data_IF_721244862296
#
_entry.id   IF_721244862296
#
_cell.length_a   1.000
_cell.length_b   1.000
_cell.length_c   1.000
_cell.angle_alpha   90.00
_cell.angle_beta   90.00
_cell.angle_gamma   90.00
#
_symmetry.space_group_name_H-M   'P 1'
#
loop_
_entity.id
_entity.type
_entity.pdbx_description
1 polymer ?
#
# COMPACT_ATOMS: atom_id res chain seq x y z
N UNK A 1 10.21 -16.33 1.10
CA UNK A 1 9.63 -14.82 1.02
C UNK A 1 9.19 -13.80 1.87
N UNK A 2 9.02 -12.70 2.39
CA UNK A 2 8.11 -12.13 3.04
C UNK A 2 7.86 -11.15 2.25
N UNK A 3 6.42 -10.91 2.15
CA UNK A 3 5.71 -9.92 1.34
C UNK A 3 4.65 -8.94 2.22
N UNK A 4 4.88 -7.44 1.44
CA UNK A 4 4.46 -6.94 2.33
C UNK A 4 2.83 -5.62 1.16
N UNK A 5 2.17 -5.48 1.30
CA UNK A 5 1.25 -4.83 0.67
C UNK A 5 1.36 -3.51 1.37
N UNK A 6 2.17 -2.20 0.69
CA UNK A 6 2.02 -1.00 0.98
C UNK A 6 0.86 -0.09 0.81
N UNK A 7 0.31 0.50 1.74
CA UNK A 7 -0.71 1.34 1.46
C UNK A 7 -0.51 2.60 1.28
N UNK A 8 -1.48 3.32 0.86
CA UNK A 8 -0.96 4.88 0.16
C UNK A 8 -0.80 5.64 1.46
N UNK A 9 -1.72 5.30 2.70
CA UNK A 9 -0.63 6.35 3.88
C UNK A 9 0.17 6.21 4.48
N UNK A 10 1.01 5.15 4.05
CA UNK A 10 2.40 4.86 4.54
C UNK A 10 3.45 5.59 3.53
N UNK A 11 2.66 5.22 2.51
CA UNK A 11 3.41 5.89 1.08
C UNK A 11 4.33 7.46 1.21
N UNK A 12 2.81 7.99 1.64
CA UNK A 12 2.87 9.55 1.65
C UNK A 12 3.82 9.85 2.55
N UNK A 13 3.36 9.15 3.70
CA UNK A 13 4.26 9.84 4.82
C UNK A 13 6.06 9.32 4.68
N UNK A 14 6.33 8.41 3.83
CA UNK A 14 7.84 8.15 3.48
C UNK A 14 8.20 9.45 2.20
N UNK A 15 7.15 9.49 1.21
CA UNK A 15 7.48 10.48 0.27
C UNK A 15 7.83 11.63 0.71
N UNK A 16 6.95 12.56 1.49
CA UNK A 16 7.18 13.69 2.00
C UNK A 16 8.46 13.64 3.33
N UNK A 17 9.21 12.58 3.91
CA UNK A 17 9.55 12.41 4.99
C UNK A 17 8.97 12.90 6.50
N UNK A 18 7.96 12.42 6.52
CA UNK A 18 7.40 12.47 7.62
C UNK A 18 7.33 11.62 8.55
N UNK A 19 8.04 10.44 8.49
CA UNK A 19 8.11 9.66 9.12
C UNK A 19 9.49 8.64 9.08
N UNK A 20 10.55 9.11 9.93
CA UNK A 20 11.71 8.50 9.70
C UNK A 20 12.04 7.01 9.82
N UNK A 21 11.21 6.70 10.99
CA UNK A 21 10.76 5.14 11.12
C UNK A 21 9.94 4.52 9.82
N UNK A 22 9.29 4.99 9.34
CA UNK A 22 8.91 4.26 7.80
C UNK A 22 9.56 4.14 6.42
N UNK A 23 10.44 4.92 6.69
CA UNK A 23 11.40 5.06 5.54
C UNK A 23 12.56 3.76 6.04
N UNK A 24 12.95 3.79 7.21
CA UNK A 24 13.90 3.01 8.28
C UNK A 24 13.36 1.51 7.10
N UNK A 25 12.25 1.32 7.60
CA UNK A 25 11.16 -0.17 7.17
C UNK A 25 11.55 -0.04 6.04
N UNK A 26 11.00 0.87 4.81
CA UNK A 26 10.83 0.61 3.44
C UNK A 26 12.26 0.42 3.41
N UNK A 27 13.34 0.91 3.50
CA UNK A 27 14.84 0.96 3.11
C UNK A 27 14.97 -0.65 3.47
N UNK A 28 14.73 -1.28 4.80
CA UNK A 28 15.23 -1.99 4.96
C UNK A 28 14.24 -3.30 4.32
N UNK A 29 13.30 -3.46 3.70
CA UNK A 29 12.54 -4.35 3.64
C UNK A 29 12.26 -4.21 1.56
N UNK A 30 12.91 -3.09 0.97
CA UNK A 30 13.23 -3.05 -0.10
C UNK A 30 14.84 -3.00 -0.87
N UNK A 31 15.67 -3.22 0.46
CA UNK A 31 17.21 -3.92 0.13
C UNK A 31 17.13 -5.37 0.51
N UNK A 32 16.10 -6.36 1.19
CA UNK A 32 16.43 -7.61 1.01
C UNK A 32 15.51 -8.29 0.28
N UNK A 33 16.50 -9.11 0.09
CA UNK A 33 16.78 -9.93 -1.46
C UNK A 33 15.05 -11.26 -0.83
N UNK A 34 14.99 -11.57 0.13
CA UNK A 34 13.92 -12.70 0.34
C UNK A 34 12.44 -11.75 0.82
N UNK A 35 12.74 -10.56 0.85
CA UNK A 35 11.12 -9.56 1.25
C UNK A 35 10.96 -8.74 -0.27
N UNK A 36 9.50 -8.61 -0.40
CA UNK A 36 8.90 -8.43 -1.74
C UNK A 36 7.68 -7.55 -0.83
N UNK A 37 7.75 -5.65 -1.79
CA UNK A 37 6.64 -4.98 -1.60
C UNK A 37 5.75 -4.69 -2.90
N UNK A 38 4.42 -5.21 -2.50
CA UNK A 38 3.62 -5.31 -3.50
C UNK A 38 2.27 -3.83 -2.94
N UNK A 39 2.00 -3.14 -4.28
CA UNK A 39 1.05 -2.37 -4.42
C UNK A 39 0.38 -2.62 -5.21
N UNK A 40 -1.19 -1.75 -5.39
CA UNK A 40 -1.88 -1.74 -5.84
C UNK A 40 -1.58 -0.46 -7.32
N UNK A 41 -1.55 -0.73 -8.44
CA UNK A 41 -1.42 0.43 -9.39
C UNK A 41 -1.89 1.82 -8.63
N UNK A 42 -3.24 1.69 -8.07
CA UNK A 42 -3.89 2.85 -7.99
C UNK A 42 -3.18 3.63 -6.57
N UNK A 43 -1.89 2.88 -6.50
CA UNK A 43 -1.26 3.67 -5.41
C UNK A 43 -0.28 4.59 -5.71
N UNK A 44 0.34 4.65 -7.46
CA UNK A 44 0.95 5.28 -7.96
C UNK A 44 0.34 6.49 -8.47
N UNK A 45 -0.80 6.32 -9.02
CA UNK A 45 -2.42 7.45 -8.80
C UNK A 45 -2.58 8.24 -7.90
N UNK A 46 -2.17 7.70 -6.93
CA UNK A 46 -2.44 8.60 -5.73
C UNK A 46 -1.28 9.12 -5.13
N UNK A 47 -0.52 8.64 -5.45
CA UNK A 47 0.85 9.62 -4.82
C UNK A 47 0.62 10.42 -5.94
N UNK A 48 0.35 10.12 -7.33
CA UNK A 48 0.41 11.14 -8.21
C UNK A 48 -0.34 12.23 -8.01
N UNK A 49 -1.75 11.69 -7.62
CA UNK A 49 -2.47 13.28 -7.10
C UNK A 49 -2.43 14.06 -5.94
N UNK A 50 -1.90 13.18 -5.23
CA UNK A 50 -1.15 14.35 -3.79
C UNK A 50 0.02 15.27 -4.32
N UNK A 51 0.72 14.62 -5.26
CA UNK A 51 1.92 15.85 -5.82
C UNK A 51 1.49 16.55 -6.65
N UNK A 52 0.57 16.64 -7.24
CA UNK A 52 -0.29 17.54 -8.26
C UNK A 52 -0.95 18.64 -7.64
N UNK A 53 -1.34 18.03 -6.32
CA UNK A 53 -2.25 19.03 -5.42
C UNK A 53 -1.35 19.66 -4.49
N UNK A 54 -0.24 19.59 -4.55
CA UNK A 54 1.03 19.99 -3.81
C UNK A 54 1.71 20.81 -4.56
N UNK A 55 1.48 21.24 -5.54
CA UNK A 55 2.46 21.29 -6.59
C UNK A 55 4.52 20.97 -6.18
N UNK A 56 4.35 19.76 -6.11
CA UNK A 56 5.37 18.91 -5.50
C UNK A 56 6.22 18.47 -7.41
N UNK A 57 7.46 18.38 -7.87
CA UNK A 57 7.47 17.65 -8.86
C UNK A 57 7.02 15.88 -9.04
N UNK A 58 6.15 15.34 -10.00
CA UNK A 58 5.85 13.94 -10.24
C UNK A 58 6.94 13.13 -9.72
N UNK A 59 7.70 13.86 -10.38
CA UNK A 59 9.30 12.17 -10.24
C UNK A 59 9.27 11.57 -8.29
N UNK A 60 8.71 12.50 -7.97
CA UNK A 60 9.25 12.60 -6.19
C UNK A 60 8.60 10.99 -5.73
N UNK A 61 7.57 10.51 -6.48
CA UNK A 61 7.17 9.21 -6.62
C UNK A 61 7.94 8.19 -6.64
N UNK A 62 8.83 8.58 -7.67
CA UNK A 62 10.09 7.41 -8.08
C UNK A 62 10.71 6.30 -7.06
N UNK A 63 10.65 7.53 -5.67
CA UNK A 63 11.27 6.80 -4.70
C UNK A 63 10.65 5.67 -4.11
N UNK A 64 9.78 5.82 -4.04
CA UNK A 64 8.57 4.61 -3.68
C UNK A 64 8.08 4.18 -4.89
N UNK A 65 7.83 4.40 -6.03
CA UNK A 65 7.17 2.99 -7.23
C UNK A 65 8.44 2.42 -7.70
N UNK A 66 9.39 2.80 -7.61
CA UNK A 66 10.45 2.17 -8.24
C UNK A 66 11.09 0.86 -7.59
N UNK A 67 10.70 0.62 -6.76
CA UNK A 67 10.51 -0.29 -5.47
C UNK A 67 9.52 -1.01 -5.46
N UNK A 68 8.41 -1.25 -5.85
CA UNK A 68 7.38 -1.58 -5.93
C UNK A 68 7.41 -2.81 -6.96
N UNK A 69 6.45 -3.53 -6.58
CA UNK A 69 5.59 -4.58 -7.39
C UNK A 69 4.10 -4.12 -7.81
N UNK A 70 4.02 -3.78 -8.47
CA UNK A 70 2.35 -3.19 -8.74
C UNK A 70 1.86 -4.24 -9.42
N UNK A 71 0.41 -3.94 -8.58
CA UNK A 71 -0.55 -5.24 -9.16
C UNK A 71 -1.48 -4.27 -9.80
N UNK A 72 -1.53 -4.60 -11.44
CA UNK A 72 -2.58 -3.87 -12.62
C UNK A 72 -3.49 -3.62 -11.86
N UNK A 73 -4.44 -3.22 -12.05
CA UNK A 73 -5.81 -2.53 -12.02
C UNK A 73 -6.81 -2.83 -13.37
N UNK A 74 -7.65 -4.25 -12.54
CA UNK A 74 -8.30 -4.86 -13.75
C UNK A 74 -9.88 -4.75 -13.56
N UNK A 75 -10.87 -5.13 -13.94
CA UNK A 75 -11.97 -5.45 -13.82
C UNK A 75 -12.46 -6.16 -12.45
N UNK A 76 -12.10 -7.64 -12.88
CA UNK A 76 -11.68 -8.63 -12.16
C UNK A 76 -11.37 -8.17 -10.60
N UNK A 77 -10.85 -7.53 -10.17
CA UNK A 77 -10.05 -6.39 -9.00
C UNK A 77 -11.27 -5.80 -8.98
N UNK A 78 -11.72 -5.11 -9.56
CA UNK A 78 -13.20 -3.87 -9.10
C UNK A 78 -13.95 -4.64 -8.23
N UNK A 79 -14.58 -6.00 -9.36
CA UNK A 79 -15.14 -6.66 -8.86
C UNK A 79 -15.18 -7.53 -7.53
N UNK A 80 -13.72 -7.75 -7.32
CA UNK A 80 -13.56 -8.06 -5.60
C UNK A 80 -13.69 -7.32 -4.82
N UNK A 81 -13.17 -5.87 -4.64
CA UNK A 81 -13.62 -4.97 -4.13
C UNK A 81 -14.98 -4.59 -3.37
N UNK A 82 -15.75 -5.15 -4.89
CA UNK A 82 -17.45 -4.63 -4.72
C UNK A 82 -17.69 -6.14 -3.44
N UNK A 83 -17.15 -6.86 -3.50
CA UNK A 83 -17.30 -8.26 -3.00
C UNK A 83 -17.16 -8.25 -1.20
N UNK A 84 -15.77 -7.25 -0.69
CA UNK A 84 -15.42 -7.02 0.41
C UNK A 84 -17.08 -6.22 1.47
N UNK A 85 -17.17 -7.19 2.44
CA UNK A 85 -17.96 -7.13 3.38
C UNK A 85 -17.87 -6.14 4.11
N UNK A 86 -17.03 -6.19 5.16
CA UNK A 86 -17.06 -5.38 6.16
C UNK A 86 -16.75 -3.76 5.34
N UNK A 87 -17.31 -2.86 6.29
CA UNK A 87 -17.30 -1.03 5.83
C UNK A 87 -15.85 -0.89 5.63
N UNK A 88 -15.78 -0.33 4.50
CA UNK A 88 -14.51 0.44 4.09
C UNK A 88 -14.12 1.24 2.89
N UNK A 89 -13.89 2.59 2.77
CA UNK A 89 -13.80 3.40 1.63
C UNK A 89 -13.13 2.23 0.59
N UNK A 90 -14.33 2.71 -0.72
CA UNK A 90 -13.98 2.43 -2.16
C UNK A 90 -12.40 2.27 -2.49
N UNK A 91 -11.78 3.27 -2.38
CA UNK A 91 -10.23 3.34 -2.64
C UNK A 91 -9.49 2.35 -1.85
N UNK A 92 -9.59 2.23 -0.24
CA UNK A 92 -8.86 1.41 0.15
C UNK A 92 -9.70 -0.20 -0.25
N UNK A 93 -10.63 -0.33 -0.58
CA UNK A 93 -11.16 -1.84 -0.63
C UNK A 93 -10.29 -2.29 -2.04
N UNK A 94 -9.93 -1.32 -2.79
CA UNK A 94 -9.33 -1.82 -3.57
C UNK A 94 -8.00 -1.98 -3.82
N UNK A 95 -7.53 -1.40 -2.69
CA UNK A 95 -6.21 -2.18 -2.39
C UNK A 95 -6.07 -2.98 -2.16
N UNK A 96 -6.93 -3.28 -1.21
CA UNK A 96 -6.87 -5.37 -0.34
C UNK A 96 -7.86 -5.97 -1.42
N UNK A 97 -8.55 -5.54 -2.22
CA UNK A 97 -8.88 -6.83 -3.53
C UNK A 97 -7.68 -6.90 -4.50
N UNK A 98 -6.61 -5.91 -4.50
CA UNK A 98 -5.52 -5.97 -5.34
C UNK A 98 -4.54 -7.55 -4.81
N UNK A 99 -4.65 -7.33 -3.39
CA UNK A 99 -3.61 -8.19 -2.53
C UNK A 99 -4.52 -9.48 -3.03
N UNK A 100 -5.82 -9.65 -2.44
CA UNK A 100 -7.23 -10.55 -2.81
C UNK A 100 -6.73 -11.57 -3.67
N UNK A 101 -6.76 -10.58 -5.06
CA UNK A 101 -6.72 -10.72 -6.46
C UNK A 101 -5.67 -12.00 -6.50
N UNK A 102 -3.93 -11.49 -6.01
CA UNK A 102 -2.85 -12.56 -6.76
C UNK A 102 -2.88 -13.87 -5.33
N UNK A 103 -3.43 -13.76 -4.75
CA UNK A 103 -3.88 -15.36 -4.42
C UNK A 103 -2.56 -15.48 -2.96
N UNK A 104 -1.54 -14.48 -3.14
CA UNK A 104 -0.79 -14.20 -2.42
C UNK A 104 -0.97 -14.13 -0.66
N UNK A 105 -0.33 -14.57 0.68
CA UNK A 105 -0.15 -13.87 1.70
C UNK A 105 0.79 -12.66 1.84
N UNK A 106 0.34 -12.16 2.22
CA UNK A 106 1.18 -10.66 2.62
C UNK A 106 0.64 -10.20 4.07
N UNK A 107 2.21 -8.96 4.68
CA UNK A 107 0.94 -8.72 5.67
C UNK A 107 0.89 -6.94 4.76
N UNK A 108 -0.53 -6.46 5.70
CA UNK A 108 -0.72 -5.14 5.19
C UNK A 108 -0.16 -3.85 5.97
N UNK A 109 0.76 -3.42 5.23
CA UNK A 109 1.48 -2.25 5.93
C UNK A 109 0.45 -1.00 5.79
N UNK A 110 0.14 -0.68 6.96
CA UNK A 110 -0.88 0.88 6.98
C UNK A 110 -1.00 1.41 8.08
N UNK A 111 -1.07 2.74 8.09
CA UNK A 111 -1.10 4.03 9.03
C UNK A 111 -2.52 3.99 9.17
N UNK A 112 -3.40 3.74 8.95
CA UNK A 112 -5.05 3.84 8.69
C UNK A 112 -5.54 2.85 9.73
N UNK A 113 -6.23 3.27 10.35
CA UNK A 113 -7.14 2.40 11.61
C UNK A 113 -7.80 1.10 11.29
N UNK A 114 -9.07 1.45 10.38
CA UNK A 114 -9.96 1.07 9.47
C UNK A 114 -9.53 0.22 8.44
N UNK A 115 -8.66 0.34 7.86
CA UNK A 115 -7.34 -0.68 6.69
C UNK A 115 -6.85 -1.49 7.53
N UNK A 116 -6.02 -1.69 8.82
CA UNK A 116 -6.22 -2.45 9.61
C UNK A 116 -6.96 -3.08 10.21
N UNK A 117 -8.19 -2.92 10.92
CA UNK A 117 -9.23 -3.50 10.84
C UNK A 117 -9.80 -4.35 9.88
N UNK A 118 -10.03 -3.37 8.98
CA UNK A 118 -10.91 -4.53 7.83
C UNK A 118 -9.77 -5.62 7.28
N UNK A 119 -8.58 -5.26 6.95
CA UNK A 119 -7.42 -6.30 6.67
C UNK A 119 -7.15 -7.32 7.54
N UNK A 120 -7.08 -7.58 8.98
CA UNK A 120 -7.45 -8.36 9.78
C UNK A 120 -8.66 -9.29 9.74
N UNK A 121 -9.83 -8.58 9.81
CA UNK A 121 -11.08 -9.44 9.32
C UNK A 121 -11.22 -10.15 8.19
N UNK A 122 -10.52 -9.87 7.21
CA UNK A 122 -10.13 -10.71 6.02
C UNK A 122 -9.19 -11.60 6.28
N UNK A 123 -8.37 -12.15 7.15
CA UNK A 123 -7.74 -12.96 7.23
C UNK A 123 -5.98 -11.86 7.60
N UNK A 124 -5.92 -11.33 6.91
CA UNK A 124 -4.11 -10.74 7.08
C UNK A 124 -3.38 -10.41 7.99
N UNK A 125 -2.25 -10.15 8.44
CA UNK A 125 -1.57 -9.64 9.68
C UNK A 125 -1.08 -8.03 8.84
N UNK A 126 -1.32 -7.42 10.01
CA UNK A 126 -1.15 -6.20 9.63
C UNK A 126 0.11 -5.02 10.37
N UNK A 127 1.11 -4.31 9.71
CA UNK A 127 1.73 -3.60 10.40
C UNK A 127 1.70 -1.64 9.84
N UNK A 128 1.79 -1.16 10.84
CA UNK A 128 1.97 0.25 11.29
C UNK A 128 3.52 0.81 11.49
N UNK A 129 4.24 1.15 9.87
CA UNK A 129 5.57 1.37 9.40
C UNK A 129 6.00 2.31 10.62
N UNK A 130 4.87 3.57 10.60
CA UNK A 130 4.95 4.75 10.70
C UNK A 130 5.21 4.61 12.47
N UNK A 131 5.27 3.65 13.16
CA UNK A 131 5.02 3.76 14.40
C UNK A 131 4.62 4.25 15.34
N UNK A 132 4.54 4.54 16.80
CA UNK A 132 3.70 5.58 17.92
C UNK A 132 4.28 6.63 18.24
#
# INVERSE_FOLDING_TARGET
>A
MRRFLLDTSVAVRIMYGHSPEAARWFDEVTGDDESMVLASRLLKTELTRVLRRDEVPVQRRDAIVDHLHLIPLTDAILAEAEAIIPHIKTLDAIHLASLIHTGLDAVVATHDATMHQVANLIGYETLDPVGR
#
